data_IF_468941510919
#
_entry.id   IF_468941510919
#
_cell.length_a   1.000
_cell.length_b   1.000
_cell.length_c   1.000
_cell.angle_alpha   90.00
_cell.angle_beta   90.00
_cell.angle_gamma   90.00
#
_symmetry.space_group_name_H-M   'P 1'
#
loop_
_entity.id
_entity.type
_entity.pdbx_description
1 polymer ?
#
# COMPACT_ATOMS: atom_id res chain seq x y z
N UNK A 1 -48.91 -14.99 -23.28
CA UNK A 1 -48.11 -15.19 -21.85
C UNK A 1 -46.41 -15.21 -22.11
N UNK A 2 -46.33 -14.60 -20.69
CA UNK A 2 -44.84 -14.92 -20.21
C UNK A 2 -44.06 -14.66 -21.36
N UNK A 3 -42.51 -14.38 -21.14
CA UNK A 3 -42.42 -13.59 -19.33
C UNK A 3 -41.05 -12.38 -20.84
N UNK A 4 -41.03 -10.79 -20.08
CA UNK A 4 -39.57 -10.42 -20.42
C UNK A 4 -39.04 -10.23 -18.97
N UNK A 5 -37.52 -10.86 -19.43
CA UNK A 5 -36.58 -10.63 -18.28
C UNK A 5 -35.75 -9.39 -18.25
N UNK A 6 -36.59 -8.61 -17.16
CA UNK A 6 -35.98 -7.75 -16.65
C UNK A 6 -34.68 -7.58 -15.90
N UNK A 7 -33.68 -7.20 -16.57
CA UNK A 7 -32.25 -6.78 -16.62
C UNK A 7 -32.60 -5.90 -15.28
N UNK A 8 -32.28 -6.35 -13.66
CA UNK A 8 -32.03 -5.48 -12.73
C UNK A 8 -30.97 -5.08 -12.75
N UNK A 9 -30.82 -3.73 -13.56
CA UNK A 9 -29.73 -2.97 -12.58
C UNK A 9 -29.56 -2.40 -11.24
N UNK A 10 -28.54 -3.06 -10.46
CA UNK A 10 -27.95 -2.86 -9.32
C UNK A 10 -27.61 -1.13 -9.09
N UNK A 11 -27.67 -0.87 -8.50
CA UNK A 11 -27.80 0.50 -7.72
C UNK A 11 -26.41 0.48 -7.72
N UNK A 12 -25.58 1.86 -8.71
CA UNK A 12 -24.74 1.90 -8.07
C UNK A 12 -24.01 2.94 -6.94
N UNK A 13 -24.35 2.34 -5.73
CA UNK A 13 -24.55 3.33 -4.03
C UNK A 13 -24.23 2.31 -3.08
N UNK A 14 -23.40 1.53 -3.34
CA UNK A 14 -22.75 0.56 -2.46
C UNK A 14 -22.01 1.85 -1.41
N UNK A 15 -22.60 1.37 0.36
CA UNK A 15 -21.55 2.23 0.88
C UNK A 15 -20.20 1.76 1.07
N UNK A 16 -19.56 3.50 0.30
CA UNK A 16 -17.80 2.91 -0.05
C UNK A 16 -17.60 2.43 1.54
N UNK A 17 -16.78 1.28 1.51
CA UNK A 17 -16.66 0.82 2.64
C UNK A 17 -15.41 1.33 3.16
N UNK A 18 -15.65 2.05 4.63
CA UNK A 18 -14.63 2.23 5.12
C UNK A 18 -13.43 1.66 5.82
N UNK A 19 -12.65 1.92 4.71
CA UNK A 19 -11.24 0.57 4.94
C UNK A 19 -10.43 1.32 6.38
N UNK A 20 -9.91 0.00 7.26
CA UNK A 20 -9.47 0.52 8.00
C UNK A 20 -7.99 -0.36 7.85
N UNK A 21 -7.25 0.43 8.41
CA UNK A 21 -5.71 -0.36 8.80
C UNK A 21 -5.46 -1.43 10.37
N UNK A 22 -5.38 -2.37 10.33
CA UNK A 22 -4.82 -2.97 11.80
C UNK A 22 -3.38 -3.30 12.25
N UNK A 23 -2.51 -2.54 13.25
CA UNK A 23 -1.50 -3.45 12.94
C UNK A 23 -1.44 -4.33 13.62
N UNK A 24 -0.36 -5.17 13.69
CA UNK A 24 0.21 -6.60 13.36
C UNK A 24 0.88 -6.44 14.68
N UNK A 25 0.37 -7.28 15.96
CA UNK A 25 1.01 -7.71 17.06
C UNK A 25 2.31 -8.19 16.53
N UNK A 26 3.41 -7.98 17.67
CA UNK A 26 4.72 -8.68 17.59
C UNK A 26 4.91 -9.70 17.39
N UNK A 27 4.28 -10.52 18.47
CA UNK A 27 4.52 -11.52 17.75
C UNK A 27 3.98 -12.30 17.08
N UNK A 28 3.25 -11.86 16.11
CA UNK A 28 2.97 -12.32 14.48
C UNK A 28 3.51 -12.02 12.93
N UNK A 29 4.76 -10.90 13.88
CA UNK A 29 5.43 -10.12 12.87
C UNK A 29 6.32 -11.39 11.64
N UNK A 30 7.12 -12.12 12.14
CA UNK A 30 7.73 -13.17 11.62
C UNK A 30 6.91 -13.64 10.32
N UNK A 31 5.71 -13.97 10.35
CA UNK A 31 4.63 -14.83 9.89
C UNK A 31 4.41 -14.11 8.64
N UNK A 32 3.92 -13.01 8.96
CA UNK A 32 3.54 -11.71 8.34
C UNK A 32 4.12 -11.90 6.66
N UNK A 33 4.72 -11.76 6.18
CA UNK A 33 4.98 -12.00 5.10
C UNK A 33 4.71 -13.26 4.21
N UNK A 34 5.09 -14.97 5.21
CA UNK A 34 4.56 -15.77 4.35
C UNK A 34 3.39 -15.78 4.57
N UNK A 35 2.25 -15.57 5.12
CA UNK A 35 0.50 -15.53 5.91
C UNK A 35 0.59 -14.75 4.23
N UNK A 36 0.49 -13.56 5.11
CA UNK A 36 -0.04 -12.82 3.12
C UNK A 36 0.53 -12.69 1.62
N UNK A 37 1.82 -12.68 1.52
CA UNK A 37 2.78 -12.68 0.15
C UNK A 37 3.22 -13.77 0.26
N UNK A 38 2.50 -15.25 0.89
CA UNK A 38 3.52 -16.41 0.89
C UNK A 38 3.13 -16.87 -0.60
N UNK A 39 2.28 -17.04 -1.50
CA UNK A 39 1.79 -17.37 -2.70
C UNK A 39 2.47 -16.42 -3.75
N UNK A 40 3.33 -15.22 -3.65
CA UNK A 40 4.11 -14.18 -4.51
C UNK A 40 5.44 -14.67 -4.66
N UNK A 41 5.78 -14.94 -5.94
CA UNK A 41 7.16 -15.57 -6.12
C UNK A 41 7.91 -14.05 -5.79
N UNK A 42 9.18 -14.50 -5.40
CA UNK A 42 10.35 -13.83 -4.59
C UNK A 42 9.42 -13.06 -3.34
N UNK A 43 8.88 -13.15 -2.70
CA UNK A 43 8.18 -12.46 -1.51
C UNK A 43 9.14 -11.94 -0.40
N UNK A 44 10.20 -12.92 -0.20
CA UNK A 44 10.94 -12.83 0.56
C UNK A 44 12.14 -11.37 0.30
N UNK A 45 12.66 -11.32 -1.49
CA UNK A 45 12.43 -9.40 -1.74
C UNK A 45 11.76 -8.57 -1.35
N UNK A 46 10.25 -8.53 -0.83
CA UNK A 46 9.57 -7.12 -0.73
C UNK A 46 10.25 -6.25 0.37
N UNK A 47 10.00 -6.95 1.56
CA UNK A 47 10.45 -6.00 2.72
C UNK A 47 12.11 -5.24 1.92
N UNK A 48 13.24 -5.76 2.11
CA UNK A 48 14.48 -4.84 1.53
C UNK A 48 14.03 -4.40 0.77
N UNK A 49 13.34 -4.51 -0.38
CA UNK A 49 13.24 -3.36 -1.66
C UNK A 49 12.06 -2.28 -0.85
N UNK A 50 11.08 -3.02 -0.03
CA UNK A 50 10.75 -1.49 0.47
C UNK A 50 11.48 -0.53 1.10
N UNK A 51 12.20 -0.84 1.97
CA UNK A 51 13.42 -0.03 2.80
C UNK A 51 14.55 0.88 1.39
N UNK A 52 14.90 -0.14 0.42
CA UNK A 52 15.37 0.77 -0.93
C UNK A 52 14.91 1.52 -1.93
N UNK A 53 13.48 1.78 -1.95
CA UNK A 53 12.82 2.77 -2.00
C UNK A 53 12.16 4.09 -1.17
N UNK A 54 12.33 3.37 -0.10
CA UNK A 54 12.21 4.67 1.02
C UNK A 54 13.58 5.44 1.22
N UNK A 55 14.56 4.83 1.27
CA UNK A 55 16.08 5.14 1.46
C UNK A 55 16.29 6.04 0.07
N UNK A 56 15.91 5.59 -1.24
CA UNK A 56 15.84 6.42 -2.45
C UNK A 56 14.77 7.77 -2.41
N UNK A 57 13.45 7.89 -2.14
CA UNK A 57 12.97 8.95 -2.31
C UNK A 57 13.27 9.88 -1.04
N UNK A 58 13.64 9.63 0.60
CA UNK A 58 13.73 10.32 1.60
C UNK A 58 15.15 10.66 1.79
N UNK A 59 15.68 11.52 1.79
CA UNK A 59 17.15 11.85 1.90
C UNK A 59 16.58 12.04 3.70
N UNK A 60 15.91 11.80 4.33
CA UNK A 60 16.20 12.41 5.64
C UNK A 60 16.14 10.55 6.52
N UNK A 61 15.54 9.70 5.75
CA UNK A 61 15.45 8.48 5.92
C UNK A 61 16.72 7.58 6.91
N UNK A 62 16.68 7.88 7.83
CA UNK A 62 18.19 7.16 8.29
C UNK A 62 17.83 5.35 8.56
N UNK A 63 16.66 4.72 8.50
CA UNK A 63 15.90 3.71 8.88
C UNK A 63 14.99 3.95 9.92
N UNK A 64 14.52 2.70 11.08
CA UNK A 64 13.72 2.95 11.58
C UNK A 64 13.31 1.55 11.79
N UNK A 65 12.32 2.02 12.96
CA UNK A 65 11.03 0.80 13.40
C UNK A 65 10.33 0.95 12.72
N UNK A 66 9.48 -0.25 11.91
CA UNK A 66 8.67 -0.20 11.15
C UNK A 66 7.39 -1.52 11.51
N UNK A 67 6.03 -0.76 11.33
CA UNK A 67 5.00 -1.44 11.88
C UNK A 67 4.21 -2.15 10.32
N UNK A 68 4.06 -3.29 10.45
CA UNK A 68 3.19 -4.31 9.85
C UNK A 68 1.61 -3.79 10.03
N UNK A 69 0.99 -4.10 8.97
CA UNK A 69 -0.51 -3.39 9.08
C UNK A 69 -1.84 -4.62 8.00
N UNK A 70 -2.61 -4.81 8.56
CA UNK A 70 -3.71 -5.25 7.64
C UNK A 70 -4.93 -4.62 7.36
N UNK A 71 -5.11 -4.63 5.94
CA UNK A 71 -6.49 -3.70 6.20
C UNK A 71 -7.92 -4.36 5.97
N UNK A 72 -8.74 -4.16 5.96
CA UNK A 72 -10.22 -4.97 5.94
C UNK A 72 -10.58 -5.42 5.00
N UNK A 73 -10.14 -4.87 4.00
CA UNK A 73 -10.37 -5.84 2.26
C UNK A 73 -9.44 -6.62 2.09
N UNK A 74 -8.59 -6.94 3.11
CA UNK A 74 -7.54 -8.48 2.63
C UNK A 74 -6.42 -7.87 2.13
N UNK A 75 -5.79 -6.32 2.01
CA UNK A 75 -4.87 -5.83 1.81
C UNK A 75 -3.54 -6.06 2.58
N UNK A 76 -2.35 -5.76 2.47
CA UNK A 76 -1.42 -5.64 3.89
C UNK A 76 -0.46 -4.66 3.71
N UNK A 77 0.36 -4.36 4.22
CA UNK A 77 1.07 -3.21 4.06
C UNK A 77 2.14 -3.26 5.05
N UNK A 78 3.65 -2.72 5.18
CA UNK A 78 4.48 -1.40 6.00
C UNK A 78 4.17 0.03 6.03
N UNK A 79 4.64 0.36 7.43
CA UNK A 79 5.28 1.87 7.20
C UNK A 79 6.05 2.11 8.22
N UNK A 80 6.85 2.95 8.14
CA UNK A 80 7.40 3.65 9.35
C UNK A 80 6.52 3.96 10.70
N UNK A 81 7.60 3.51 11.75
CA UNK A 81 6.61 4.13 13.27
C UNK A 81 6.55 5.50 13.13
N UNK A 82 5.58 6.46 13.59
CA UNK A 82 5.40 7.66 14.10
C UNK A 82 5.98 7.73 15.01
N UNK A 83 7.18 8.71 15.18
CA UNK A 83 7.59 9.24 17.08
C UNK A 83 7.24 10.94 16.18
N UNK A 84 5.77 11.14 16.79
CA UNK A 84 5.52 12.40 16.90
C UNK A 84 4.93 13.68 16.16
N UNK A 85 4.27 12.43 14.49
CA UNK A 85 3.77 13.80 13.92
C UNK A 85 4.88 14.33 12.73
N UNK A 86 6.05 13.94 12.78
CA UNK A 86 6.94 14.19 11.45
C UNK A 86 6.44 14.01 10.79
N UNK A 87 6.57 15.18 9.34
CA UNK A 87 6.50 14.70 7.87
C UNK A 87 8.08 14.55 7.26
N UNK A 88 7.91 13.83 6.53
CA UNK A 88 9.47 13.78 5.55
C UNK A 88 9.07 14.21 3.77
N UNK A 89 9.67 14.67 3.58
CA UNK A 89 9.82 15.32 2.16
C UNK A 89 10.61 14.37 1.28
N UNK A 90 9.30 13.41 0.54
CA UNK A 90 9.72 12.36 -0.49
C UNK A 90 9.94 13.44 -1.52
N UNK A 91 10.88 12.53 -2.58
CA UNK A 91 11.30 12.97 -4.00
C UNK A 91 11.28 12.00 -4.62
N UNK A 92 10.44 11.69 -5.63
CA UNK A 92 10.37 10.88 -6.71
C UNK A 92 11.36 10.93 -8.09
N UNK A 93 12.90 11.12 -8.21
CA UNK A 93 13.31 11.16 -9.52
C UNK A 93 13.02 10.45 -10.83
N UNK A 94 12.13 9.65 -10.66
CA UNK A 94 11.63 9.24 -12.03
C UNK A 94 10.39 9.85 -12.57
N UNK A 95 9.41 10.62 -11.98
CA UNK A 95 9.02 11.60 -12.31
C UNK A 95 9.05 12.87 -12.27
N UNK A 96 10.16 13.24 -10.88
CA UNK A 96 10.33 14.53 -10.98
C UNK A 96 9.09 15.42 -9.71
N UNK A 97 8.61 14.34 -9.12
CA UNK A 97 7.61 15.19 -8.24
C UNK A 97 8.11 15.20 -6.59
N UNK A 98 7.68 15.78 -6.20
CA UNK A 98 7.98 16.32 -4.28
C UNK A 98 6.80 15.72 -3.66
N UNK A 99 6.67 15.74 -2.65
CA UNK A 99 5.96 15.71 -1.59
C UNK A 99 6.40 15.59 -0.46
N UNK A 100 5.40 16.59 0.73
CA UNK A 100 5.43 16.50 1.92
C UNK A 100 4.35 15.60 2.61
N UNK A 101 4.76 14.52 3.47
CA UNK A 101 3.97 13.76 4.23
C UNK A 101 4.03 13.19 5.19
N UNK A 102 3.07 12.51 6.27
CA UNK A 102 3.39 11.66 7.30
C UNK A 102 4.62 10.72 6.81
N UNK A 103 4.98 9.74 7.91
CA UNK A 103 5.75 8.33 8.07
C UNK A 103 4.84 7.90 7.20
N UNK A 104 3.60 7.37 7.79
CA UNK A 104 2.58 6.59 7.53
C UNK A 104 2.12 6.93 5.84
N UNK A 105 1.80 7.75 5.47
CA UNK A 105 2.16 8.13 4.06
C UNK A 105 2.91 7.69 3.16
N UNK A 106 4.17 7.94 3.64
CA UNK A 106 5.38 7.57 2.82
C UNK A 106 5.64 6.37 3.30
N UNK A 107 5.26 5.37 4.03
CA UNK A 107 5.34 3.63 3.83
C UNK A 107 4.23 3.60 3.03
N UNK A 108 2.89 3.68 2.80
CA UNK A 108 2.23 3.69 1.73
C UNK A 108 2.65 4.07 0.38
N UNK A 109 3.59 4.85 0.34
CA UNK A 109 3.79 5.56 -0.95
C UNK A 109 4.75 4.42 -1.77
N UNK A 110 6.20 3.83 -0.96
CA UNK A 110 6.61 3.15 -1.36
C UNK A 110 6.28 1.53 -1.37
N UNK A 111 5.13 1.10 -0.33
CA UNK A 111 4.81 -0.02 -0.80
C UNK A 111 3.95 0.01 -2.09
N UNK A 112 3.37 1.06 -2.34
CA UNK A 112 2.44 0.61 -3.85
C UNK A 112 2.98 0.93 -5.21
N UNK A 113 4.60 1.47 -5.03
CA UNK A 113 5.40 1.51 -5.95
C UNK A 113 6.34 0.35 -6.22
N UNK A 114 6.49 -0.35 -4.62
CA UNK A 114 7.39 -1.86 -4.78
C UNK A 114 6.31 -2.95 -5.32
N UNK A 115 5.23 -2.80 -4.72
CA UNK A 115 3.97 -3.47 -5.29
C UNK A 115 3.30 -4.21 -7.15
N UNK A 116 3.60 -2.49 -7.42
CA UNK A 116 3.46 -2.54 -8.96
C UNK A 116 4.93 -2.85 -9.01
N UNK A 117 5.74 -1.87 -9.41
CA UNK A 117 6.96 -3.11 -9.80
C UNK A 117 7.48 -4.70 -9.87
N UNK A 118 6.90 -5.06 -8.87
CA UNK A 118 7.00 -6.72 -8.61
C UNK A 118 6.04 -7.08 -8.88
N UNK A 119 4.82 -7.27 -9.08
CA UNK A 119 3.67 -7.23 -10.04
C UNK A 119 4.06 -7.13 -11.59
N UNK A 120 4.56 -5.86 -12.02
CA UNK A 120 5.12 -5.97 -13.41
C UNK A 120 6.66 -6.99 -13.51
N UNK A 121 7.15 -6.92 -12.69
CA UNK A 121 8.76 -8.32 -12.75
C UNK A 121 7.90 -9.44 -13.23
N UNK A 122 7.17 -9.70 -11.93
CA UNK A 122 7.03 -11.38 -11.56
C UNK A 122 5.39 -11.54 -12.36
N UNK A 123 4.87 -10.61 -13.32
CA UNK A 123 3.71 -11.40 -14.05
C UNK A 123 2.67 -11.82 -12.98
N UNK A 124 2.31 -11.23 -12.10
CA UNK A 124 2.02 -11.84 -10.84
C UNK A 124 0.11 -11.04 -10.33
N UNK A 125 -0.75 -12.15 -10.36
CA UNK A 125 -2.08 -11.51 -10.45
C UNK A 125 -2.52 -10.78 -8.88
N UNK A 126 -1.36 -11.94 -8.44
CA UNK A 126 -2.03 -12.07 -6.54
C UNK A 126 -0.76 -10.69 -5.93
N UNK A 127 -0.30 -10.75 -6.37
CA UNK A 127 0.66 -8.88 -6.30
C UNK A 127 0.07 -7.81 -6.91
N UNK A 128 -0.78 -7.74 -8.21
CA UNK A 128 -1.45 -6.87 -8.60
C UNK A 128 -2.99 -6.60 -7.77
N UNK A 129 -3.01 -7.62 -7.24
CA UNK A 129 -4.54 -8.01 -6.14
C UNK A 129 -4.24 -6.70 -5.04
N UNK A 130 -2.88 -6.76 -4.31
CA UNK A 130 -2.22 -6.70 -3.53
C UNK A 130 -2.03 -4.73 -3.74
N UNK A 131 -2.00 -4.62 -4.69
CA UNK A 131 -2.00 -3.18 -4.88
C UNK A 131 -2.50 -2.05 -4.87
N UNK A 132 -3.84 -3.46 -6.04
CA UNK A 132 -5.01 -2.22 -5.76
C UNK A 132 -6.17 -2.28 -4.64
N UNK A 133 -5.74 -3.72 -3.62
CA UNK A 133 -6.29 -3.07 -2.07
C UNK A 133 -5.58 -2.21 -1.53
N UNK A 134 -4.47 -1.68 -1.67
CA UNK A 134 -3.81 -1.19 -0.90
C UNK A 134 -4.21 0.54 -1.36
N UNK A 135 -4.24 0.92 -3.27
CA UNK A 135 -4.66 2.02 -3.48
C UNK A 135 -5.97 2.35 -3.04
N UNK A 136 -7.04 1.17 -2.97
CA UNK A 136 -7.80 1.58 -2.04
C UNK A 136 -8.19 2.65 -1.10
N UNK A 137 -7.07 1.99 0.06
CA UNK A 137 -6.61 2.64 1.29
C UNK A 137 -6.37 3.91 1.11
N UNK A 138 -5.21 3.73 0.27
CA UNK A 138 -4.64 4.89 -0.22
C UNK A 138 -5.23 6.38 -0.49
N UNK A 139 -6.17 6.13 -1.24
CA UNK A 139 -7.33 6.81 -1.94
C UNK A 139 -8.82 7.42 -0.52
N UNK A 140 -8.63 6.72 0.43
CA UNK A 140 -9.49 6.75 1.39
C UNK A 140 -8.44 7.75 2.42
N UNK A 141 -7.35 8.10 2.36
CA UNK A 141 -6.10 8.45 3.38
C UNK A 141 -6.30 10.16 3.56
N UNK A 142 -5.89 10.43 4.39
CA UNK A 142 -6.25 11.96 4.50
C UNK A 142 -5.18 12.86 3.82
N UNK A 143 -4.04 11.94 3.46
CA UNK A 143 -3.11 12.48 2.43
C UNK A 143 -2.71 11.88 1.17
N UNK A 144 -3.99 11.34 1.14
CA UNK A 144 -3.99 10.40 -0.54
C UNK A 144 -3.50 11.45 -1.69
N UNK A 145 -3.71 12.80 -1.30
CA UNK A 145 -2.97 13.84 -2.54
C UNK A 145 -1.56 13.69 -2.36
N UNK A 146 -1.04 13.37 -1.43
CA UNK A 146 0.70 13.40 -1.34
C UNK A 146 0.99 12.10 -2.21
N UNK A 147 0.19 10.74 -0.97
CA UNK A 147 0.60 9.93 -1.91
C UNK A 147 0.90 9.57 -3.42
N UNK A 148 -0.21 10.11 -3.74
CA UNK A 148 -0.72 9.62 -4.95
C UNK A 148 0.49 10.78 -5.76
N UNK A 149 0.48 11.75 -5.92
CA UNK A 149 1.54 12.52 -6.45
C UNK A 149 3.29 11.78 -6.39
N UNK A 150 3.78 11.20 -5.74
CA UNK A 150 4.88 10.73 -5.49
C UNK A 150 4.78 9.36 -6.43
N UNK A 151 3.75 8.92 -6.62
CA UNK A 151 3.51 6.90 -7.25
C UNK A 151 3.10 7.75 -8.77
N UNK A 152 2.88 8.71 -9.47
CA UNK A 152 2.73 9.02 -10.60
C UNK A 152 3.48 9.03 -11.87
#
# INVERSE_FOLDING_TARGET
MTTQTQCELVPANEPQFALTATPVPDEQRLDFWPLYFGTIPQWITLEPRIFAWMERFCDEYSGGIWSFYTLSNGGAFMAPDADGGDKWHLFNSMNGNGAEMSVEAAGIAVCMIEYSHHACRTECDAMTAHYYRLRDYALQHPEAHAILRIID
#
